data_IF_410220500280
#
_entry.id   IF_410220500280
#
_cell.length_a   1.000
_cell.length_b   1.000
_cell.length_c   1.000
_cell.angle_alpha   90.00
_cell.angle_beta   90.00
_cell.angle_gamma   90.00
#
_symmetry.space_group_name_H-M   'P 1'
#
loop_
_entity.id
_entity.type
_entity.pdbx_description
1 polymer ?
#
# COMPACT_ATOMS: atom_id res chain seq x y z
N UNK A 1 16.09 2.35 -3.91
CA UNK A 1 16.59 3.47 -4.25
C UNK A 1 17.85 3.34 -6.20
N UNK A 2 18.02 4.50 -6.60
CA UNK A 2 18.60 4.50 -7.85
C UNK A 2 20.16 4.46 -7.82
N UNK A 3 20.32 3.95 -7.09
CA UNK A 3 21.91 3.74 -6.61
C UNK A 3 22.20 2.56 -7.16
N UNK A 4 23.69 2.47 -7.76
CA UNK A 4 24.40 0.95 -8.00
C UNK A 4 25.49 0.98 -7.32
N UNK A 5 26.05 -0.17 -7.86
CA UNK A 5 27.67 -0.52 -7.49
C UNK A 5 28.47 0.75 -6.93
N UNK A 6 29.05 1.41 -8.21
CA UNK A 6 29.70 2.67 -8.44
C UNK A 6 29.67 3.50 -8.10
N UNK A 7 27.77 4.19 -8.11
CA UNK A 7 27.36 5.11 -7.94
C UNK A 7 26.45 5.29 -6.64
N UNK A 8 26.77 6.11 -5.89
CA UNK A 8 25.53 6.93 -4.87
C UNK A 8 25.07 8.09 -5.71
N UNK A 9 23.65 7.91 -5.56
CA UNK A 9 22.92 9.17 -5.52
C UNK A 9 22.48 9.36 -4.27
N UNK A 10 22.32 9.54 -3.28
CA UNK A 10 21.72 9.42 -1.97
C UNK A 10 21.13 11.09 -1.64
N UNK A 11 22.39 11.75 -1.90
CA UNK A 11 21.99 13.33 -1.80
C UNK A 11 20.98 13.87 -3.10
N UNK A 12 20.61 13.13 -3.65
CA UNK A 12 19.67 13.88 -4.92
C UNK A 12 18.42 14.25 -3.88
N UNK A 13 17.63 15.08 -4.71
CA UNK A 13 16.45 15.32 -3.35
C UNK A 13 14.99 14.74 -3.84
N UNK A 14 14.78 14.36 -4.83
CA UNK A 14 14.49 14.34 -6.00
C UNK A 14 15.08 12.67 -7.41
N UNK A 15 15.56 12.07 -6.72
CA UNK A 15 15.98 10.71 -7.33
C UNK A 15 14.95 9.71 -8.01
N UNK A 16 13.58 9.99 -7.87
CA UNK A 16 12.65 9.63 -8.80
C UNK A 16 11.39 10.26 -9.11
N UNK A 17 10.99 9.70 -10.52
CA UNK A 17 10.22 10.69 -10.90
C UNK A 17 9.44 9.66 -10.96
N UNK A 18 8.55 10.16 -10.07
CA UNK A 18 6.78 8.97 -10.46
C UNK A 18 6.38 9.12 -11.51
N UNK A 19 5.80 8.08 -11.86
CA UNK A 19 5.57 8.02 -13.40
C UNK A 19 3.59 7.86 -13.47
N UNK A 20 3.18 8.83 -14.15
CA UNK A 20 1.82 8.98 -14.72
C UNK A 20 1.01 7.51 -15.40
N UNK A 21 1.69 6.86 -15.57
CA UNK A 21 1.20 5.95 -16.58
C UNK A 21 0.56 4.95 -15.90
N UNK A 22 -1.17 4.38 -16.00
CA UNK A 22 -1.65 3.30 -15.20
C UNK A 22 -1.12 2.17 -15.06
N UNK A 23 -1.07 1.30 -14.07
CA UNK A 23 -0.25 0.21 -13.92
C UNK A 23 -0.88 -1.20 -14.29
N UNK A 24 -0.36 -1.81 -14.93
CA UNK A 24 -1.15 -3.00 -15.49
C UNK A 24 -1.77 -3.88 -14.77
N UNK A 25 -2.86 -4.82 -14.97
CA UNK A 25 -3.75 -5.74 -13.72
C UNK A 25 -3.01 -6.55 -13.32
N UNK A 26 -1.71 -7.38 -13.85
CA UNK A 26 -0.93 -8.31 -13.19
C UNK A 26 -0.05 -7.55 -11.91
N UNK A 27 0.75 -6.33 -12.29
CA UNK A 27 1.15 -5.94 -11.31
C UNK A 27 0.30 -5.16 -10.42
N UNK A 28 -0.98 -4.93 -10.23
CA UNK A 28 -1.70 -4.65 -9.64
C UNK A 28 -2.55 -5.69 -8.90
N UNK A 29 -2.25 -7.16 -9.24
CA UNK A 29 -3.02 -8.82 -8.67
C UNK A 29 -1.67 -8.39 -7.37
N UNK A 30 -0.47 -8.48 -7.68
CA UNK A 30 1.00 -8.62 -7.33
C UNK A 30 1.08 -8.17 -6.09
N UNK A 31 0.74 -6.57 -6.14
CA UNK A 31 1.05 -5.28 -5.29
C UNK A 31 -0.29 -5.42 -4.43
N UNK A 32 -1.44 -6.04 -4.47
CA UNK A 32 -2.82 -5.83 -3.94
C UNK A 32 -3.11 -7.27 -2.92
N UNK A 33 -1.96 -8.14 -3.33
CA UNK A 33 -1.61 -9.41 -2.52
C UNK A 33 -0.88 -9.12 -1.66
N UNK A 34 -0.21 -8.90 -1.85
CA UNK A 34 1.32 -8.41 -0.72
C UNK A 34 0.63 -7.51 0.49
N UNK A 35 -0.23 -6.08 -0.18
CA UNK A 35 -0.63 -5.36 1.29
C UNK A 35 -1.67 -5.99 1.47
N UNK A 36 -2.60 -6.76 1.74
CA UNK A 36 -3.73 -7.88 1.84
C UNK A 36 -3.21 -8.83 2.84
N UNK A 37 -1.92 -9.02 2.81
CA UNK A 37 -1.18 -10.18 3.48
C UNK A 37 -0.66 -9.57 4.88
N UNK A 38 -0.18 -8.12 4.51
CA UNK A 38 0.39 -7.45 5.69
C UNK A 38 -0.84 -6.65 6.15
N UNK A 39 -1.77 -6.35 5.96
CA UNK A 39 -2.87 -6.00 6.64
C UNK A 39 -3.31 -7.02 7.46
N UNK A 40 -3.78 -8.27 6.99
CA UNK A 40 -4.16 -9.27 8.09
C UNK A 40 -3.23 -9.93 8.55
N UNK A 41 -2.24 -10.15 8.41
CA UNK A 41 -0.98 -9.99 9.67
C UNK A 41 -0.76 -8.92 10.76
N UNK A 42 -1.11 -7.77 10.11
CA UNK A 42 -1.27 -6.84 11.55
C UNK A 42 -2.00 -6.95 12.38
N UNK A 43 -3.40 -7.36 12.04
CA UNK A 43 -4.71 -7.77 13.07
C UNK A 43 -4.00 -9.04 13.41
N UNK A 44 -3.47 -10.38 13.28
CA UNK A 44 -3.49 -11.62 13.83
C UNK A 44 -4.46 -12.12 13.15
N UNK A 45 -4.50 -12.35 11.82
CA UNK A 45 -6.13 -12.90 11.32
C UNK A 45 -5.36 -13.32 9.96
N UNK A 46 -4.10 -13.26 9.84
CA UNK A 46 -3.40 -14.24 8.19
C UNK A 46 -4.13 -15.49 7.92
N UNK A 47 -4.81 -15.71 6.62
CA UNK A 47 -5.21 -17.31 6.73
C UNK A 47 -6.28 -17.52 7.38
N UNK A 48 -6.91 -16.73 7.57
CA UNK A 48 -8.58 -16.61 8.19
C UNK A 48 -9.30 -16.78 7.00
N UNK A 49 -10.82 -17.22 7.35
CA UNK A 49 -11.89 -17.12 6.24
C UNK A 49 -11.91 -15.70 6.08
N UNK A 50 -11.97 -14.85 6.98
CA UNK A 50 -11.94 -13.30 6.26
C UNK A 50 -11.12 -13.56 4.88
N UNK A 51 -9.65 -13.95 5.57
CA UNK A 51 -8.81 -13.32 4.61
C UNK A 51 -8.25 -13.37 3.53
N UNK A 52 -9.22 -15.08 2.90
CA UNK A 52 -9.25 -15.37 2.38
C UNK A 52 -10.33 -15.32 1.05
N UNK A 53 -11.59 -15.12 1.60
CA UNK A 53 -13.03 -14.32 0.92
C UNK A 53 -12.16 -13.12 0.30
N UNK A 54 -11.80 -12.23 1.43
CA UNK A 54 -11.45 -10.61 0.77
C UNK A 54 -10.46 -11.05 -0.76
N UNK A 55 -9.37 -11.69 -0.34
CA UNK A 55 -8.67 -11.89 -1.14
C UNK A 55 -9.07 -12.50 -2.84
N UNK A 56 -10.52 -13.01 -2.75
CA UNK A 56 -10.83 -13.62 -3.72
C UNK A 56 -11.82 -12.84 -4.28
N UNK A 57 -12.34 -11.64 -3.73
CA UNK A 57 -13.25 -9.93 -3.99
C UNK A 57 -12.37 -9.50 -4.26
N UNK A 58 -11.20 -8.98 -4.14
CA UNK A 58 -10.05 -8.35 -4.90
C UNK A 58 -9.80 -8.90 -5.98
N UNK A 59 -9.62 -10.33 -6.10
CA UNK A 59 -9.15 -10.85 -7.28
C UNK A 59 -9.76 -10.28 -8.47
N UNK A 60 -11.41 -10.92 -8.08
CA UNK A 60 -12.61 -10.66 -9.21
C UNK A 60 -12.75 -9.37 -9.53
N UNK A 61 -12.54 -8.07 -8.44
CA UNK A 61 -12.60 -6.78 -8.64
C UNK A 61 -11.57 -6.29 -9.99
N UNK A 62 -10.58 -6.55 -9.62
CA UNK A 62 -9.01 -6.54 -10.64
C UNK A 62 -9.68 -7.36 -12.12
N UNK A 63 -9.76 -8.79 -11.98
CA UNK A 63 -10.51 -9.02 -13.54
C UNK A 63 -11.39 -8.59 -14.04
N UNK A 64 -12.72 -8.11 -13.19
CA UNK A 64 -13.40 -7.25 -13.57
C UNK A 64 -12.90 -5.62 -14.23
N UNK A 65 -12.79 -4.83 -13.60
CA UNK A 65 -12.29 -3.27 -13.56
C UNK A 65 -11.27 -3.17 -14.06
N UNK A 66 -10.03 -3.77 -13.48
CA UNK A 66 -8.64 -3.26 -13.62
C UNK A 66 -7.80 -2.63 -12.30
N UNK A 67 -8.73 -2.52 -11.21
CA UNK A 67 -8.64 -2.03 -10.59
C UNK A 67 -9.28 -2.37 -9.00
N UNK A 68 -9.39 -2.43 -7.72
CA UNK A 68 -9.98 -2.70 -6.73
C UNK A 68 -10.30 -1.41 -5.81
N UNK A 69 -11.60 -1.74 -4.95
CA UNK A 69 -11.63 -0.47 -3.89
C UNK A 69 -11.11 -0.86 -2.72
N UNK A 70 -10.23 -0.59 -1.79
CA UNK A 70 -9.99 -0.72 -0.09
C UNK A 70 -10.86 -0.18 0.81
N UNK A 71 -11.21 -0.96 1.92
CA UNK A 71 -12.02 -1.06 2.92
C UNK A 71 -11.82 -0.15 3.76
N UNK A 72 -12.71 0.71 4.28
CA UNK A 72 -12.15 1.74 5.60
C UNK A 72 -11.28 1.46 6.32
N UNK A 73 -11.03 0.42 6.79
CA UNK A 73 -9.90 0.11 8.10
C UNK A 73 -8.61 -0.48 6.79
N UNK A 74 -8.70 -0.73 5.49
CA UNK A 74 -7.55 -1.04 4.85
C UNK A 74 -6.80 0.06 4.39
N UNK A 75 -7.77 1.23 4.41
CA UNK A 75 -7.39 2.42 3.78
C UNK A 75 -6.95 3.34 5.27
N UNK A 76 -7.28 3.23 5.98
CA UNK A 76 -6.92 3.64 7.52
C UNK A 76 -5.41 2.92 8.12
N UNK A 77 -5.61 1.57 7.84
CA UNK A 77 -3.95 0.69 7.86
C UNK A 77 -2.77 1.42 6.70
N UNK A 78 -3.34 1.42 5.43
CA UNK A 78 -2.31 1.97 3.98
C UNK A 78 -1.70 2.69 4.84
N UNK A 79 -2.89 4.50 4.97
CA UNK A 79 -2.11 5.62 5.37
C UNK A 79 -1.36 5.93 6.16
N UNK A 80 -1.71 5.41 7.30
CA UNK A 80 -0.75 5.18 8.71
C UNK A 80 0.87 4.20 8.76
N UNK A 81 0.44 3.30 7.53
CA UNK A 81 2.02 2.50 7.47
C UNK A 81 2.51 3.43 5.94
N UNK A 82 1.92 4.24 5.21
CA UNK A 82 2.72 4.78 4.47
C UNK A 82 3.60 6.04 4.90
N UNK A 83 2.97 6.75 6.12
CA UNK A 83 3.64 7.55 6.88
C UNK A 83 4.73 7.09 8.08
N UNK A 84 4.35 5.84 8.60
CA UNK A 84 4.89 5.28 9.10
C UNK A 84 6.94 4.83 8.27
N UNK A 85 6.47 4.14 7.23
CA UNK A 85 7.34 4.04 5.84
C UNK A 85 8.32 5.21 5.43
N UNK A 86 7.96 6.64 5.44
CA UNK A 86 8.34 7.61 4.85
C UNK A 86 9.78 8.01 5.53
N UNK A 87 10.98 7.44 4.96
CA UNK A 87 12.02 7.66 5.70
C UNK A 87 12.75 8.97 5.58
N UNK A 88 12.14 10.14 5.23
CA UNK A 88 12.57 11.11 5.38
C UNK A 88 11.76 12.21 6.24
N UNK A 89 10.59 11.64 7.05
CA UNK A 89 10.27 12.04 8.14
C UNK A 89 10.47 12.04 9.39
N UNK A 90 10.69 12.81 10.16
CA UNK A 90 11.64 13.15 11.03
C UNK A 90 10.35 12.35 12.33
N UNK A 91 9.48 12.80 12.09
CA UNK A 91 7.94 12.94 12.93
C UNK A 91 6.58 11.94 12.96
N UNK A 92 7.90 10.57 12.68
CA UNK A 92 7.30 9.69 12.41
C UNK A 92 6.86 8.19 14.03
N UNK A 93 7.41 8.80 14.77
CA UNK A 93 6.92 8.43 16.62
C UNK A 93 5.42 8.41 16.47
N UNK A 94 4.81 9.86 16.16
CA UNK A 94 3.29 9.64 16.00
C UNK A 94 2.36 8.95 14.85
N UNK A 95 2.71 8.06 14.10
CA UNK A 95 2.59 7.41 12.75
C UNK A 95 1.20 6.91 13.12
N UNK A 96 0.92 6.37 14.55
CA UNK A 96 -0.45 5.65 14.80
C UNK A 96 -1.90 6.82 14.66
N UNK A 97 -1.32 7.53 15.09
CA UNK A 97 -2.52 8.67 15.68
C UNK A 97 -2.77 9.62 14.67
N UNK A 98 -2.78 9.26 13.43
CA UNK A 98 -3.26 10.09 11.93
C UNK A 98 -4.63 9.47 12.03
N UNK A 99 -5.37 10.73 12.13
CA UNK A 99 -7.23 10.40 11.77
C UNK A 99 -7.39 11.03 10.05
N UNK A 100 -7.88 10.00 10.16
CA UNK A 100 -8.09 9.39 8.65
C UNK A 100 -9.85 9.98 8.31
N UNK A 101 -10.08 10.79 7.54
CA UNK A 101 -11.51 11.35 7.37
C UNK A 101 -12.06 10.56 5.88
N UNK A 102 -13.50 10.37 6.06
CA UNK A 102 -14.05 9.77 5.02
C UNK A 102 -15.68 10.74 4.90
N UNK A 103 -15.33 11.61 3.74
CA UNK A 103 -16.53 11.93 3.35
C UNK A 103 -17.44 10.64 2.52
N UNK A 104 -18.63 10.46 3.36
CA UNK A 104 -19.57 10.22 2.48
C UNK A 104 -20.32 10.95 1.64
N UNK A 105 -20.03 10.47 0.04
CA UNK A 105 -20.31 11.43 -0.93
C UNK A 105 -22.20 11.10 -1.15
#
# INVERSE_FOLDING_TARGET
MPCNKDVCLGSVMLPNVMSTEVRKPDGVLAHAKEFIDQYYSSIRRLNSTAHTTRWQQIQDEINSSGSYQLNETELIYGAKLAWRNSSRCIGRIQWAKLQVNFVLI
#
